data_IF_212953845718
#
_entry.id   IF_212953845718
#
_cell.length_a   1.000
_cell.length_b   1.000
_cell.length_c   1.000
_cell.angle_alpha   90.00
_cell.angle_beta   90.00
_cell.angle_gamma   90.00
#
_symmetry.space_group_name_H-M   'P 1'
#
loop_
_entity.id
_entity.type
_entity.pdbx_description
1 polymer ?
#
# COMPACT_ATOMS: atom_id res chain seq x y z
N UNK A 1 7.32 38.20 36.56
CA UNK A 1 7.57 37.15 36.51
C UNK A 1 7.70 36.22 35.50
N UNK A 2 8.99 35.48 35.01
CA UNK A 2 8.71 34.62 33.78
C UNK A 2 7.90 33.74 33.96
N UNK A 3 6.80 33.46 33.79
CA UNK A 3 6.24 31.83 33.86
C UNK A 3 6.48 31.25 32.92
N UNK A 4 6.98 29.87 32.93
CA UNK A 4 7.43 29.19 31.86
C UNK A 4 6.36 28.60 30.92
N UNK A 5 6.37 28.87 30.41
CA UNK A 5 5.11 28.22 29.23
C UNK A 5 4.41 26.49 29.28
N UNK A 6 4.34 25.82 29.49
CA UNK A 6 4.26 24.31 29.55
C UNK A 6 4.14 23.95 28.34
N UNK A 7 4.86 23.67 27.15
CA UNK A 7 4.63 23.46 25.77
C UNK A 7 3.89 21.77 25.99
N UNK A 8 4.48 21.09 26.82
CA UNK A 8 3.98 19.85 26.71
C UNK A 8 2.63 19.90 26.86
N UNK A 9 2.07 20.46 28.21
CA UNK A 9 0.68 20.23 28.79
C UNK A 9 0.17 21.14 27.50
N UNK A 10 0.22 22.44 26.69
CA UNK A 10 -0.34 22.41 26.01
C UNK A 10 -0.68 21.88 24.37
N UNK A 11 0.59 21.09 23.99
CA UNK A 11 0.48 20.27 23.43
C UNK A 11 -0.63 18.81 23.06
N UNK A 12 -0.64 18.31 25.18
CA UNK A 12 -1.45 17.14 25.43
C UNK A 12 -3.18 17.55 24.76
N UNK A 13 -3.21 18.92 25.58
CA UNK A 13 -4.11 20.27 25.67
C UNK A 13 -5.11 19.77 23.91
N UNK A 14 -4.33 20.76 23.30
CA UNK A 14 -4.51 20.76 21.75
C UNK A 14 -4.68 19.38 21.11
N UNK A 15 -4.09 18.37 21.10
CA UNK A 15 -3.92 17.31 20.43
C UNK A 15 -5.40 16.77 21.01
N UNK A 16 -5.92 16.79 22.13
CA UNK A 16 -6.79 15.81 22.41
C UNK A 16 -7.79 16.49 21.84
N UNK A 17 -7.73 17.92 22.16
CA UNK A 17 -8.72 19.06 21.64
C UNK A 17 -9.53 18.35 20.51
N UNK A 18 -7.94 18.44 19.56
CA UNK A 18 -8.22 17.85 17.87
C UNK A 18 -8.79 16.94 17.69
N UNK A 19 -8.28 15.74 18.52
CA UNK A 19 -9.29 14.37 18.36
C UNK A 19 -10.64 14.27 18.17
N UNK A 20 -11.01 15.41 18.78
CA UNK A 20 -12.66 15.15 19.34
C UNK A 20 -12.78 16.62 18.53
N UNK A 21 -12.86 17.48 18.15
CA UNK A 21 -13.42 18.61 17.47
C UNK A 21 -13.11 18.54 15.96
N UNK A 22 -11.78 18.30 15.61
CA UNK A 22 -11.23 18.47 13.89
C UNK A 22 -10.96 17.54 13.47
N UNK A 23 -10.10 16.24 14.01
CA UNK A 23 -9.83 15.32 13.76
C UNK A 23 -10.67 14.55 12.54
N UNK A 24 -10.47 14.03 11.27
CA UNK A 24 -11.00 14.12 10.04
C UNK A 24 -11.52 12.66 10.11
N UNK A 25 -12.91 12.52 10.09
CA UNK A 25 -13.69 11.17 10.24
C UNK A 25 -12.90 10.60 9.21
N UNK A 26 -12.84 9.06 9.55
CA UNK A 26 -12.59 8.27 8.65
C UNK A 26 -13.89 7.89 7.14
N UNK A 27 -13.52 7.79 5.93
CA UNK A 27 -14.39 7.75 5.22
C UNK A 27 -15.14 6.23 4.83
N UNK A 28 -16.11 5.63 4.59
CA UNK A 28 -16.61 4.62 4.54
C UNK A 28 -15.42 3.88 3.49
N UNK A 29 -15.01 4.61 2.67
CA UNK A 29 -13.87 4.00 2.05
C UNK A 29 -12.70 3.35 2.83
N UNK A 30 -12.11 4.51 3.44
CA UNK A 30 -10.92 3.97 4.29
C UNK A 30 -11.36 2.93 5.21
N UNK A 31 -12.61 2.60 5.82
CA UNK A 31 -13.02 1.60 6.47
C UNK A 31 -13.05 0.13 5.76
N UNK A 32 -13.41 0.41 4.81
CA UNK A 32 -13.39 -0.23 3.45
C UNK A 32 -12.10 -1.07 3.06
N UNK A 33 -10.84 -0.43 3.12
CA UNK A 33 -9.35 -0.47 2.54
C UNK A 33 -8.90 -0.99 3.81
N UNK A 34 -9.26 -0.62 5.08
CA UNK A 34 -8.45 -1.14 6.43
C UNK A 34 -9.32 -2.60 6.67
N UNK A 35 -10.38 -3.39 5.64
CA UNK A 35 -11.31 -4.59 6.02
C UNK A 35 -10.55 -5.72 5.22
N UNK A 36 -10.10 -5.03 3.79
CA UNK A 36 -9.45 -5.78 2.80
C UNK A 36 -8.67 -7.07 3.65
N UNK A 37 -7.61 -6.40 4.42
CA UNK A 37 -6.71 -7.86 5.13
C UNK A 37 -8.24 -8.66 5.76
N UNK A 38 -8.75 -8.60 6.26
CA UNK A 38 -9.79 -9.57 7.41
C UNK A 38 -10.83 -10.52 6.03
N UNK A 39 -10.83 -9.83 5.14
CA UNK A 39 -11.33 -10.52 3.70
C UNK A 39 -10.55 -11.40 3.44
N UNK A 40 -9.09 -10.98 2.86
CA UNK A 40 -8.62 -12.18 2.68
C UNK A 40 -8.17 -13.56 3.41
N UNK A 41 -8.11 -13.07 4.96
CA UNK A 41 -7.71 -14.18 5.81
C UNK A 41 -9.51 -15.35 5.85
N UNK A 42 -10.95 -14.66 5.61
CA UNK A 42 -11.88 -14.73 5.57
C UNK A 42 -11.61 -15.67 4.52
N UNK A 43 -11.20 -15.21 3.40
CA UNK A 43 -11.13 -15.90 1.37
C UNK A 43 -10.03 -17.24 2.49
N UNK A 44 -8.75 -16.93 3.08
CA UNK A 44 -8.00 -18.38 2.70
C UNK A 44 -8.75 -19.03 3.80
N UNK A 45 -9.20 -18.80 4.94
CA UNK A 45 -9.47 -20.01 5.87
C UNK A 45 -10.75 -20.79 5.16
N UNK A 46 -12.00 -19.77 4.39
CA UNK A 46 -12.75 -20.69 3.52
C UNK A 46 -12.11 -22.06 2.18
N UNK A 47 -10.88 -21.08 1.18
CA UNK A 47 -10.11 -22.42 1.01
C UNK A 47 -9.83 -23.46 1.69
N UNK A 48 -9.03 -23.18 2.65
CA UNK A 48 -8.41 -24.27 3.42
C UNK A 48 -9.47 -25.70 3.49
N UNK A 49 -10.61 -24.98 4.11
CA UNK A 49 -11.59 -25.66 4.39
C UNK A 49 -11.98 -26.15 3.67
N UNK A 50 -12.68 -26.05 2.23
CA UNK A 50 -12.65 -26.72 1.35
C UNK A 50 -11.56 -27.65 0.52
N UNK A 51 -10.41 -27.26 0.55
CA UNK A 51 -9.27 -28.10 -0.05
C UNK A 51 -8.74 -29.44 0.93
N UNK A 52 -9.04 -28.96 2.40
CA UNK A 52 -8.75 -30.17 3.48
C UNK A 52 -9.33 -31.79 3.17
N UNK A 53 -10.47 -31.67 2.90
CA UNK A 53 -11.12 -33.04 2.78
C UNK A 53 -10.59 -33.56 1.90
N UNK A 54 -9.61 -33.62 0.29
CA UNK A 54 -9.67 -33.78 -0.62
C UNK A 54 -7.64 -33.94 -0.07
N UNK A 55 -7.33 -32.89 0.44
CA UNK A 55 -5.80 -33.45 0.43
C UNK A 55 -5.76 -34.50 1.60
N UNK A 56 -6.42 -34.62 2.79
CA UNK A 56 -6.30 -35.43 3.74
C UNK A 56 -6.64 -36.47 3.10
N UNK A 57 -7.56 -37.10 2.24
CA UNK A 57 -8.42 -38.30 1.60
C UNK A 57 -7.29 -39.12 0.73
N UNK A 58 -6.41 -38.22 -0.22
CA UNK A 58 -5.19 -38.25 -0.79
C UNK A 58 -4.28 -38.99 -0.03
N UNK A 59 -3.60 -37.85 0.79
CA UNK A 59 -2.38 -38.32 1.30
C UNK A 59 -2.73 -39.61 2.26
N UNK A 60 -3.70 -39.35 2.82
CA UNK A 60 -4.78 -41.33 4.01
C UNK A 60 -4.22 -42.15 2.98
N UNK A 61 -4.75 -42.18 1.37
CA UNK A 61 -4.47 -43.58 1.07
C UNK A 61 -2.92 -43.77 0.69
N UNK A 62 -1.95 -42.92 0.90
CA UNK A 62 -1.07 -43.44 0.90
C UNK A 62 0.27 -43.10 2.29
N UNK A 63 -0.41 -42.68 3.36
CA UNK A 63 0.28 -42.55 4.66
C UNK A 63 -0.94 -42.69 5.59
N UNK A 64 -1.32 -43.99 5.63
CA UNK A 64 -2.56 -44.06 6.75
C UNK A 64 -2.21 -43.45 8.03
N UNK A 65 -3.10 -42.74 8.75
CA UNK A 65 -2.64 -42.10 9.71
C UNK A 65 -2.03 -40.46 9.86
N UNK A 66 -0.79 -39.96 9.02
CA UNK A 66 -0.53 -38.66 8.53
C UNK A 66 -0.73 -38.23 7.93
N UNK A 67 -1.99 -38.93 6.98
CA UNK A 67 -2.84 -37.63 5.83
C UNK A 67 -3.64 -36.50 6.08
N UNK A 68 -4.16 -36.63 7.52
CA UNK A 68 -4.49 -36.33 8.08
C UNK A 68 -4.05 -34.07 8.23
N UNK A 69 -2.71 -34.41 8.28
CA UNK A 69 -1.86 -33.56 8.55
C UNK A 69 -1.05 -32.49 7.31
N UNK A 70 -1.19 -33.78 6.30
CA UNK A 70 -1.10 -32.91 4.96
C UNK A 70 -1.87 -31.56 4.25
N UNK A 71 -2.88 -31.53 4.46
CA UNK A 71 -3.56 -30.24 4.19
C UNK A 71 -2.50 -29.04 4.99
N UNK A 72 -2.42 -29.18 6.30
CA UNK A 72 -1.54 -28.15 7.02
C UNK A 72 -0.30 -27.87 6.50
N UNK A 73 0.19 -29.27 6.22
CA UNK A 73 1.86 -28.70 5.62
C UNK A 73 1.53 -28.10 4.14
N UNK A 74 1.32 -28.67 3.23
CA UNK A 74 1.00 -28.18 2.05
C UNK A 74 0.44 -26.61 1.76
N UNK A 75 -0.72 -26.54 2.19
CA UNK A 75 -1.77 -25.40 2.05
C UNK A 75 -0.57 -24.15 3.17
N UNK A 76 -0.05 -24.27 4.19
CA UNK A 76 0.49 -23.30 5.37
C UNK A 76 1.95 -23.38 4.49
N UNK A 77 2.70 -24.67 3.88
CA UNK A 77 3.77 -24.30 3.41
C UNK A 77 3.54 -23.32 1.95
N UNK A 78 3.01 -23.15 1.52
CA UNK A 78 2.68 -22.21 0.10
C UNK A 78 2.12 -20.79 0.72
N UNK A 79 0.90 -20.81 1.71
CA UNK A 79 1.18 -19.96 2.18
C UNK A 79 2.11 -19.04 3.46
N UNK A 80 3.05 -19.33 3.32
CA UNK A 80 4.38 -19.38 4.50
C UNK A 80 5.47 -19.10 3.19
N UNK A 81 5.58 -19.47 2.06
CA UNK A 81 6.47 -19.42 1.13
C UNK A 81 5.73 -17.95 0.37
N UNK A 82 4.75 -17.36 -0.19
CA UNK A 82 4.45 -17.03 -0.67
C UNK A 82 4.55 -15.28 0.44
N UNK A 83 4.03 -15.76 1.53
CA UNK A 83 4.53 -14.52 2.53
C UNK A 83 5.53 -14.44 3.04
N UNK A 84 6.62 -14.82 2.79
CA UNK A 84 8.19 -14.46 2.89
C UNK A 84 8.57 -14.18 1.37
N UNK A 85 7.97 -14.34 0.56
CA UNK A 85 8.11 -13.57 -1.14
C UNK A 85 7.55 -12.13 -1.10
N UNK A 86 6.59 -12.13 -0.59
CA UNK A 86 5.78 -10.62 -0.35
C UNK A 86 6.75 -9.66 0.81
N UNK A 87 7.36 -9.89 2.22
CA UNK A 87 8.28 -9.59 2.84
C UNK A 87 9.59 -8.99 2.46
N UNK A 88 10.12 -9.79 1.61
CA UNK A 88 11.42 -9.96 1.09
C UNK A 88 11.69 -8.87 -0.49
N UNK A 89 10.22 -9.30 -1.33
CA UNK A 89 9.71 -7.81 -2.30
C UNK A 89 9.80 -6.76 -1.21
N UNK A 90 9.03 -6.67 -0.09
CA UNK A 90 8.89 -5.14 0.74
C UNK A 90 10.17 -4.73 1.12
N UNK A 91 11.38 -5.36 1.08
CA UNK A 91 12.33 -5.05 2.28
C UNK A 91 13.31 -5.00 1.07
N UNK A 92 13.13 -5.14 -0.87
CA UNK A 92 14.38 -5.23 -1.28
C UNK A 92 15.17 -6.19 -1.38
N UNK A 93 14.95 -7.37 -0.34
CA UNK A 93 16.09 -8.36 -0.51
C UNK A 93 15.65 -9.49 -1.57
N UNK A 94 16.66 -10.18 -1.79
CA UNK A 94 16.43 -11.44 -2.69
C UNK A 94 15.46 -12.70 -1.55
N UNK A 95 14.66 -13.25 -2.29
CA UNK A 95 13.86 -14.69 -1.83
C UNK A 95 15.37 -15.69 -2.12
N UNK A 96 15.39 -16.50 -0.87
CA UNK A 96 16.36 -17.65 -0.35
C UNK A 96 15.80 -18.72 -1.71
N UNK A 97 16.90 -19.20 -2.49
CA UNK A 97 16.54 -20.56 -3.44
C UNK A 97 15.92 -21.37 -3.11
N UNK A 98 16.22 -21.67 -1.70
CA UNK A 98 15.71 -22.78 -1.10
C UNK A 98 13.88 -22.68 -0.98
N UNK A 99 13.50 -21.18 -0.25
CA UNK A 99 11.82 -20.76 -0.58
C UNK A 99 11.22 -20.86 -1.50
N UNK A 100 12.18 -20.11 -2.47
CA UNK A 100 11.41 -20.44 -4.00
C UNK A 100 11.20 -22.06 -4.16
N UNK A 101 12.19 -22.78 -4.22
CA UNK A 101 11.85 -24.23 -4.35
C UNK A 101 11.17 -24.75 -3.21
N UNK A 102 10.93 -24.69 -2.60
CA UNK A 102 9.87 -24.85 -1.68
C UNK A 102 8.06 -23.91 -2.08
N UNK A 103 8.05 -23.28 -2.41
CA UNK A 103 7.53 -22.31 -3.07
C UNK A 103 6.61 -23.46 -4.35
N UNK A 104 7.33 -24.06 -4.83
CA UNK A 104 6.78 -25.16 -6.27
C UNK A 104 6.64 -25.77 -5.84
N UNK A 105 7.53 -26.29 -5.09
CA UNK A 105 7.08 -27.70 -4.56
C UNK A 105 5.86 -27.72 -3.71
N UNK A 106 5.42 -27.42 -2.91
CA UNK A 106 3.92 -27.18 -2.44
C UNK A 106 3.16 -26.93 -3.59
N UNK A 107 3.14 -25.95 -4.38
CA UNK A 107 2.44 -25.69 -5.20
C UNK A 107 2.09 -26.76 -6.45
N UNK A 108 3.01 -27.40 -6.86
CA UNK A 108 2.75 -28.84 -7.65
C UNK A 108 2.39 -29.65 -6.79
N UNK A 109 2.76 -29.96 -5.50
CA UNK A 109 2.03 -30.68 -4.83
C UNK A 109 0.24 -30.17 -4.50
N UNK A 110 0.06 -29.07 -4.71
CA UNK A 110 -1.19 -28.40 -3.88
C UNK A 110 -2.30 -29.10 -4.89
N UNK A 111 -1.85 -28.84 -6.79
CA UNK A 111 -2.59 -29.08 -7.97
C UNK A 111 -2.60 -30.76 -7.60
N UNK A 112 -1.48 -31.31 -7.19
CA UNK A 112 -2.02 -33.08 -8.05
C UNK A 112 -2.80 -33.80 -7.03
N UNK A 113 -2.65 -33.04 -5.69
CA UNK A 113 -3.63 -33.66 -4.42
C UNK A 113 -4.45 -33.04 -4.56
N UNK A 114 -5.19 -31.56 -4.32
CA UNK A 114 -6.37 -31.25 -4.64
C UNK A 114 -6.90 -31.45 -6.41
N UNK A 115 -6.60 -31.82 -7.17
CA UNK A 115 -7.12 -32.45 -8.68
C UNK A 115 -7.48 -34.04 -8.52
N UNK A 116 -6.52 -34.83 -7.62
CA UNK A 116 -6.73 -36.61 -7.84
C UNK A 116 -7.77 -36.25 -6.57
N UNK A 117 -8.02 -35.38 -5.51
CA UNK A 117 -8.99 -35.62 -4.37
C UNK A 117 -10.34 -35.01 -4.72
N UNK A 118 -10.26 -34.22 -5.79
CA UNK A 118 -11.84 -33.50 -6.19
C UNK A 118 -12.01 -34.68 -7.27
N UNK A 119 -11.25 -34.77 -8.14
CA UNK A 119 -11.63 -36.04 -9.22
C UNK A 119 -12.21 -37.51 -8.79
N UNK A 120 -11.59 -38.08 -7.74
CA UNK A 120 -11.85 -38.95 -6.66
C UNK A 120 -13.46 -38.85 -6.03
N UNK A 121 -13.50 -37.86 -5.57
CA UNK A 121 -14.64 -37.12 -4.83
C UNK A 121 -15.70 -36.92 -5.87
N UNK A 122 -15.97 -36.53 -7.13
CA UNK A 122 -16.60 -36.38 -8.60
C UNK A 122 -17.23 -37.65 -9.09
N UNK A 123 -15.79 -38.49 -9.33
CA UNK A 123 -16.38 -39.98 -9.60
C UNK A 123 -16.85 -40.60 -9.26
N UNK A 124 -17.02 -40.62 -7.72
CA UNK A 124 -17.84 -41.22 -6.17
C UNK A 124 -18.46 -41.06 -6.09
N UNK A 125 -19.33 -39.55 -6.62
CA UNK A 125 -20.62 -38.76 -6.55
C UNK A 125 -21.52 -38.81 -7.62
N UNK A 126 -20.70 -38.85 -8.81
CA UNK A 126 -21.69 -39.48 -10.29
C UNK A 126 -21.55 -40.28 -10.56
N UNK A 127 -21.56 -41.38 -9.86
CA UNK A 127 -21.74 -43.36 -9.38
C UNK A 127 -20.59 -43.79 -11.38
N UNK A 128 -19.69 -42.79 -11.10
CA UNK A 128 -19.12 -43.43 -12.27
C UNK A 128 -17.58 -44.28 -11.91
N UNK A 129 -17.26 -44.52 -11.04
CA UNK A 129 -16.03 -45.87 -10.35
C UNK A 129 -16.02 -46.38 -10.72
N UNK A 130 -16.80 -47.50 -11.52
CA UNK A 130 -16.75 -48.42 -12.24
C UNK A 130 -16.14 -48.16 -13.88
N UNK A 131 -16.11 -47.23 -14.58
CA UNK A 131 -15.16 -46.41 -15.56
C UNK A 131 -13.43 -46.56 -15.08
N UNK A 132 -13.21 -47.03 -16.22
CA UNK A 132 -11.61 -46.83 -16.08
C UNK A 132 -11.36 -45.26 -16.56
N UNK A 133 -10.17 -44.39 -16.25
CA UNK A 133 -9.86 -43.07 -16.44
C UNK A 133 -10.36 -42.80 -18.41
N UNK A 134 -9.24 -43.96 -18.99
CA UNK A 134 -9.66 -44.06 -20.33
C UNK A 134 -11.16 -44.24 -20.97
N UNK A 135 -12.00 -44.79 -20.39
CA UNK A 135 -13.62 -45.06 -20.21
C UNK A 135 -14.24 -43.33 -19.76
N UNK A 136 -13.49 -42.96 -18.60
CA UNK A 136 -14.20 -41.80 -18.80
C UNK A 136 -13.93 -40.49 -20.10
N UNK A 137 -12.95 -40.49 -20.24
CA UNK A 137 -12.06 -39.71 -21.38
C UNK A 137 -13.25 -40.01 -22.75
N UNK A 138 -13.39 -40.81 -22.91
CA UNK A 138 -13.57 -41.99 -24.07
C UNK A 138 -15.36 -41.33 -24.29
N UNK A 139 -15.58 -41.74 -22.93
CA UNK A 139 -17.53 -41.59 -23.06
C UNK A 139 -18.06 -40.38 -22.64
N UNK A 140 -16.69 -39.37 -22.26
CA UNK A 140 -17.18 -38.08 -21.47
C UNK A 140 -18.41 -37.21 -21.72
N UNK A 141 -18.56 -37.52 -23.09
CA UNK A 141 -20.01 -36.74 -24.43
C UNK A 141 -21.23 -37.47 -23.95
N UNK A 142 -21.21 -38.95 -23.61
CA UNK A 142 -22.42 -39.41 -23.11
C UNK A 142 -22.25 -39.62 -21.62
N UNK A 143 -21.59 -39.15 -21.24
CA UNK A 143 -21.92 -38.35 -19.48
C UNK A 143 -23.02 -37.69 -18.82
N UNK A 144 -23.84 -37.68 -18.17
CA UNK A 144 -24.72 -36.96 -17.55
C UNK A 144 -24.14 -35.23 -17.91
N UNK A 145 -25.24 -34.38 -17.97
CA UNK A 145 -24.48 -32.97 -17.99
C UNK A 145 -23.85 -32.82 -16.93
N UNK A 146 -24.32 -32.89 -15.39
CA UNK A 146 -23.74 -32.69 -14.41
C UNK A 146 -22.86 -33.13 -14.32
N UNK A 147 -22.23 -34.70 -14.81
CA UNK A 147 -20.87 -35.32 -14.11
C UNK A 147 -19.64 -34.53 -15.43
N UNK A 148 -20.28 -34.42 -16.30
CA UNK A 148 -19.48 -33.36 -17.59
C UNK A 148 -18.78 -31.71 -16.45
N UNK A 149 -19.87 -31.65 -16.30
CA UNK A 149 -19.37 -30.23 -15.78
C UNK A 149 -18.77 -30.35 -14.26
N UNK A 150 -18.52 -31.31 -13.43
CA UNK A 150 -18.28 -31.73 -12.38
C UNK A 150 -16.71 -32.20 -12.37
N UNK A 151 -16.48 -33.33 -13.68
CA UNK A 151 -15.64 -33.41 -14.06
C UNK A 151 -14.13 -32.17 -14.49
N UNK A 152 -15.11 -31.32 -14.84
CA UNK A 152 -14.41 -29.87 -15.80
C UNK A 152 -14.31 -28.92 -14.93
N UNK A 153 -14.58 -28.97 -13.68
CA UNK A 153 -14.58 -28.14 -12.35
C UNK A 153 -13.78 -28.46 -11.34
N UNK A 154 -13.61 -30.27 -11.69
CA UNK A 154 -12.06 -30.60 -10.95
C UNK A 154 -11.24 -29.91 -11.32
N UNK A 155 -10.77 -29.94 -12.67
CA UNK A 155 -9.88 -29.55 -13.58
C UNK A 155 -9.24 -28.28 -13.17
N UNK A 156 -10.52 -27.39 -13.02
CA UNK A 156 -10.41 -25.62 -12.46
C UNK A 156 -10.44 -25.76 -11.07
N UNK A 157 -10.50 -26.53 -10.15
CA UNK A 157 -10.17 -26.41 -9.05
C UNK A 157 -8.70 -27.12 -8.44
N UNK A 158 -8.26 -27.50 -9.03
CA UNK A 158 -6.85 -28.25 -9.34
C UNK A 158 -6.20 -26.56 -8.69
N UNK A 159 -6.37 -25.53 -9.61
CA UNK A 159 -5.80 -24.99 -9.95
C UNK A 159 -6.12 -23.46 -9.13
N UNK A 160 -7.51 -23.75 -9.13
CA UNK A 160 -7.87 -22.19 -8.37
C UNK A 160 -7.59 -22.01 -6.84
N UNK A 161 -7.26 -23.51 -6.32
CA UNK A 161 -7.27 -23.68 -4.63
C UNK A 161 -5.90 -23.14 -4.24
N UNK A 162 -4.67 -23.61 -5.40
CA UNK A 162 -3.33 -23.16 -4.68
C UNK A 162 -2.83 -21.71 -5.09
N UNK A 163 -4.00 -21.10 -6.02
CA UNK A 163 -2.99 -19.77 -6.89
C UNK A 163 -3.84 -19.16 -5.40
N UNK A 164 -5.48 -19.36 -5.14
CA UNK A 164 -5.82 -18.64 -4.02
C UNK A 164 -5.25 -18.60 -2.59
N UNK A 165 -4.51 -19.67 -2.17
CA UNK A 165 -3.63 -20.10 -0.77
C UNK A 165 -2.47 -18.87 -1.64
N UNK A 166 -1.48 -18.84 -2.81
CA UNK A 166 -0.17 -17.81 -3.29
C UNK A 166 -0.98 -16.24 -2.81
N UNK A 167 -2.23 -16.05 -3.20
CA UNK A 167 -2.84 -14.33 -3.22
C UNK A 167 -2.93 -14.32 -1.71
N UNK A 168 -3.44 -15.43 -1.09
CA UNK A 168 -4.31 -15.34 0.36
C UNK A 168 -2.66 -15.14 1.20
N UNK A 169 -1.59 -15.70 1.06
CA UNK A 169 -0.21 -15.67 1.94
C UNK A 169 0.44 -14.04 1.47
N UNK A 170 0.36 -13.39 0.01
CA UNK A 170 1.13 -12.64 -0.14
C UNK A 170 -0.26 -10.93 0.29
N UNK A 171 -1.23 -11.85 0.81
CA UNK A 171 -2.06 -10.44 1.22
C UNK A 171 -1.97 -11.09 2.65
N UNK A 172 -1.73 -11.48 3.47
CA UNK A 172 -1.63 -11.61 4.59
C UNK A 172 -0.08 -10.80 5.00
N UNK A 173 1.14 -10.55 3.87
CA UNK A 173 2.36 -10.15 4.13
C UNK A 173 1.72 -8.89 3.83
N UNK A 174 0.86 -8.64 2.96
CA UNK A 174 0.64 -6.91 3.36
C UNK A 174 0.16 -6.61 4.22
N UNK A 175 -0.88 -7.06 4.96
CA UNK A 175 -1.53 -6.53 6.21
C UNK A 175 -0.53 -6.28 6.92
N UNK A 176 0.49 -7.23 7.25
CA UNK A 176 1.74 -7.23 8.33
C UNK A 176 2.46 -6.09 7.97
N UNK A 177 2.63 -5.45 6.86
CA UNK A 177 3.45 -4.19 6.24
C UNK A 177 2.82 -3.23 6.57
N UNK A 178 1.44 -3.29 6.33
CA UNK A 178 0.62 -1.91 6.36
C UNK A 178 0.32 -1.70 7.95
N UNK A 179 0.50 -2.97 8.83
CA UNK A 179 0.31 -2.71 10.38
C UNK A 179 1.49 -2.01 10.61
N UNK A 180 2.67 -2.46 10.14
CA UNK A 180 4.10 -1.91 11.15
C UNK A 180 3.91 -0.91 10.34
N UNK A 181 3.69 -0.01 9.47
CA UNK A 181 3.64 0.84 8.84
C UNK A 181 2.37 1.89 8.95
N UNK A 182 1.57 1.77 9.30
CA UNK A 182 0.46 2.01 10.30
C UNK A 182 0.70 2.93 10.99
N UNK A 183 1.13 4.27 10.98
CA UNK A 183 0.76 5.53 11.83
C UNK A 183 -0.79 5.91 11.58
N UNK A 184 -1.75 5.82 12.35
CA UNK A 184 -2.65 6.09 12.90
C UNK A 184 -3.26 7.12 11.70
N UNK A 185 -4.12 6.86 10.85
CA UNK A 185 -4.45 7.60 9.73
C UNK A 185 -4.82 9.65 10.57
N UNK A 186 -4.87 9.66 11.92
CA UNK A 186 -5.77 10.53 13.02
C UNK A 186 -4.04 11.15 13.28
N UNK A 187 -3.60 10.16 13.47
CA UNK A 187 -1.63 10.58 13.85
C UNK A 187 -1.30 10.85 12.74
N UNK A 188 -1.26 10.36 11.42
CA UNK A 188 -0.72 11.38 10.27
C UNK A 188 -1.34 12.52 9.77
N UNK A 189 -2.60 12.73 9.76
CA UNK A 189 -3.37 13.92 9.61
C UNK A 189 -3.29 14.87 11.39
N UNK A 190 -2.82 14.38 12.26
CA UNK A 190 -2.22 15.41 13.17
C UNK A 190 -1.13 15.96 12.85
N UNK A 191 0.30 14.79 12.82
CA UNK A 191 1.32 15.59 12.08
C UNK A 191 1.44 16.84 10.92
N UNK A 192 0.42 16.46 9.76
CA UNK A 192 0.33 17.92 9.24
C UNK A 192 0.10 18.78 9.97
N UNK A 193 -1.08 19.00 10.75
CA UNK A 193 -1.70 20.28 11.15
C UNK A 193 -0.82 20.59 12.71
N UNK A 194 0.01 19.52 13.38
CA UNK A 194 0.54 19.86 14.54
C UNK A 194 0.94 20.82 14.93
N UNK A 195 2.20 21.47 14.04
CA UNK A 195 2.69 22.75 13.88
C UNK A 195 2.17 23.67 13.98
N UNK A 196 0.73 24.30 13.11
CA UNK A 196 -0.15 25.10 13.19
C UNK A 196 -1.09 25.45 14.11
N UNK A 197 -1.73 24.36 14.96
CA UNK A 197 -2.23 23.79 16.12
C UNK A 197 -1.67 24.36 17.27
N UNK A 198 -0.58 23.98 17.53
CA UNK A 198 0.37 24.39 18.35
C UNK A 198 1.05 25.99 18.54
N UNK A 199 1.31 26.09 17.39
CA UNK A 199 2.10 27.67 16.99
C UNK A 199 0.78 28.33 17.64
N UNK A 200 -0.41 28.65 17.12
CA UNK A 200 -1.83 29.04 17.27
C UNK A 200 -2.35 29.08 18.79
N UNK A 201 -2.07 28.12 19.44
CA UNK A 201 -2.19 27.69 20.51
C UNK A 201 -1.58 28.44 21.58
N UNK A 202 -0.36 28.22 21.33
CA UNK A 202 0.99 28.94 21.76
C UNK A 202 1.17 31.05 21.71
N UNK A 203 0.71 30.91 20.81
CA UNK A 203 1.02 32.63 20.03
C UNK A 203 -0.28 33.01 21.21
N UNK A 204 -1.68 32.52 20.96
CA UNK A 204 -2.95 32.88 21.73
C UNK A 204 -2.35 32.94 23.48
N UNK A 205 -1.77 32.51 23.99
CA UNK A 205 -1.46 32.26 25.30
C UNK A 205 -0.22 33.67 25.83
N UNK A 206 1.05 33.62 24.93
CA UNK A 206 1.20 34.98 24.84
C UNK A 206 0.83 35.81 24.55
N UNK A 207 -0.52 36.33 23.76
CA UNK A 207 -1.37 37.41 23.94
C UNK A 207 -1.64 37.57 25.31
N UNK A 208 -2.32 36.79 26.01
CA UNK A 208 -3.23 36.68 27.20
C UNK A 208 -2.44 36.68 28.68
N UNK A 209 -1.18 36.90 28.38
CA UNK A 209 0.05 37.06 29.46
C UNK A 209 0.45 38.38 29.34
N UNK A 210 -0.26 38.94 27.93
CA UNK A 210 0.25 40.43 27.74
C UNK A 210 1.68 41.03 26.69
N UNK A 211 2.01 39.68 26.48
CA UNK A 211 2.78 39.99 25.70
C UNK A 211 2.21 41.03 24.14
N UNK A 212 3.12 41.73 23.66
CA UNK A 212 2.41 42.31 22.15
C UNK A 212 3.17 41.54 21.16
N UNK A 213 2.24 42.02 20.48
CA UNK A 213 1.71 40.83 18.82
C UNK A 213 3.34 40.30 18.28
N UNK A 214 4.06 41.34 18.39
CA UNK A 214 5.45 41.18 17.26
C UNK A 214 6.54 40.19 18.63
N UNK A 215 6.30 40.42 19.90
CA UNK A 215 6.97 39.61 20.59
C UNK A 215 6.51 37.78 21.16
N UNK A 216 4.83 37.68 20.88
CA UNK A 216 4.08 36.71 20.91
C UNK A 216 4.36 35.62 20.01
N UNK A 217 4.64 36.83 18.30
CA UNK A 217 4.91 35.95 17.20
C UNK A 217 6.69 34.95 16.97
N UNK A 218 7.43 35.86 17.63
CA UNK A 218 8.69 35.76 17.83
C UNK A 218 8.97 34.77 18.98
N UNK A 219 8.79 34.45 19.99
CA UNK A 219 8.53 33.90 21.36
C UNK A 219 7.94 32.44 21.10
N UNK A 220 6.37 32.33 20.18
CA UNK A 220 5.86 31.12 19.88
C UNK A 220 6.97 30.42 18.79
N UNK A 221 7.21 31.16 18.10
CA UNK A 221 7.78 30.18 17.09
C UNK A 221 9.49 29.67 17.59
N UNK A 222 9.99 30.30 18.36
CA UNK A 222 11.32 30.16 18.61
C UNK A 222 11.15 28.76 19.97
N UNK A 223 9.74 28.66 20.24
CA UNK A 223 9.33 27.60 21.44
C UNK A 223 8.93 26.13 20.70
N UNK A 224 7.88 26.91 19.97
CA UNK A 224 7.55 25.37 19.01
C UNK A 224 8.32 24.84 18.06
N UNK A 225 9.24 25.69 17.14
CA UNK A 225 10.74 24.97 16.59
C UNK A 225 11.32 24.45 17.72
N UNK A 226 11.88 24.33 19.07
CA UNK A 226 12.86 24.11 19.81
C UNK A 226 11.80 22.75 19.60
N UNK A 227 11.03 22.52 20.48
CA UNK A 227 10.09 21.57 21.24
C UNK A 227 9.46 20.49 19.80
N UNK A 228 9.21 20.73 18.82
CA UNK A 228 8.79 20.16 17.71
C UNK A 228 10.15 19.66 16.72
N UNK A 229 10.93 20.49 16.87
CA UNK A 229 12.20 19.92 15.96
C UNK A 229 13.54 19.13 16.51
N UNK A 230 13.48 18.90 18.29
CA UNK A 230 13.19 17.65 18.59
C UNK A 230 13.33 16.29 18.99
N UNK A 231 11.61 16.42 18.21
CA UNK A 231 10.99 14.86 17.78
C UNK A 231 11.69 15.26 16.29
N UNK A 232 12.00 14.05 15.63
CA UNK A 232 12.16 13.79 14.76
C UNK A 232 11.48 14.34 13.68
N UNK A 233 11.43 14.94 12.65
CA UNK A 233 10.47 15.42 11.54
C UNK A 233 10.33 13.59 11.01
N UNK A 234 9.11 13.44 10.22
CA UNK A 234 8.24 13.03 9.71
C UNK A 234 8.47 13.15 8.13
N UNK A 235 9.33 13.00 7.43
CA UNK A 235 9.23 13.44 5.97
C UNK A 235 8.62 13.92 4.78
N UNK A 236 7.60 14.87 5.52
CA UNK A 236 6.16 15.16 4.75
C UNK A 236 6.55 16.29 4.83
N UNK A 237 6.91 16.88 3.87
CA UNK A 237 6.41 17.72 2.48
C UNK A 237 5.67 19.59 3.28
N UNK A 238 7.23 20.30 3.35
CA UNK A 238 6.35 21.95 3.58
C UNK A 238 5.40 21.70 2.32
N UNK A 239 4.09 22.17 2.54
CA UNK A 239 3.34 22.47 2.09
C UNK A 239 3.10 23.88 1.96
N UNK A 240 3.18 24.96 1.19
CA UNK A 240 3.58 26.15 1.22
C UNK A 240 2.51 27.11 2.19
N UNK A 241 3.12 27.88 2.60
CA UNK A 241 2.99 29.58 3.17
C UNK A 241 3.41 30.60 2.06
N UNK A 242 2.90 31.51 1.41
CA UNK A 242 3.52 32.27 0.72
C UNK A 242 4.35 33.40 1.58
N UNK A 243 5.94 33.19 1.46
CA UNK A 243 6.37 34.11 2.16
C UNK A 243 6.89 34.84 1.34
N UNK A 244 6.52 36.17 0.89
CA UNK A 244 7.09 37.58 0.11
C UNK A 244 8.38 37.41 1.31
N UNK A 245 9.48 37.57 1.23
CA UNK A 245 10.61 37.86 1.88
C UNK A 245 11.84 38.23 0.43
N UNK A 246 12.60 39.74 0.09
CA UNK A 246 13.25 39.56 -0.49
C UNK A 246 14.69 39.38 0.49
N UNK A 247 15.90 39.11 -0.41
CA UNK A 247 17.40 39.68 -0.33
C UNK A 247 17.83 38.34 0.71
N UNK A 248 18.47 38.02 -0.78
CA UNK A 248 20.04 37.63 -0.83
C UNK A 248 20.57 36.55 0.46
N UNK A 249 21.72 35.89 0.25
CA UNK A 249 22.13 34.41 -0.61
C UNK A 249 22.72 33.40 0.05
N UNK A 250 22.73 32.24 -1.25
CA UNK A 250 23.86 31.14 -0.50
C UNK A 250 23.27 29.78 0.72
N UNK A 251 23.07 28.90 0.55
CA UNK A 251 23.98 27.89 -0.34
C UNK A 251 22.93 26.45 -0.71
N UNK A 252 22.69 26.51 -2.17
CA UNK A 252 21.49 25.30 -1.86
C UNK A 252 21.98 24.21 -2.80
N UNK A 253 21.79 22.74 -2.26
CA UNK A 253 21.68 21.91 -2.51
C UNK A 253 20.79 21.11 -3.60
N UNK A 254 19.88 22.01 -4.30
CA UNK A 254 19.28 22.15 -5.21
C UNK A 254 19.45 22.18 -6.97
N UNK A 255 20.38 21.22 -6.69
CA UNK A 255 21.36 21.44 -8.23
C UNK A 255 20.66 20.67 -9.75
N UNK A 256 18.96 19.92 -9.29
CA UNK A 256 18.74 19.14 -10.24
C UNK A 256 17.23 20.23 -11.14
N UNK A 257 16.86 20.26 -9.91
CA UNK A 257 15.39 21.09 -10.29
C UNK A 257 15.57 22.73 -10.75
N UNK A 258 16.65 23.17 -10.66
CA UNK A 258 17.01 24.22 -10.67
C UNK A 258 17.53 24.74 -12.54
N UNK A 259 18.39 23.35 -12.84
CA UNK A 259 18.91 22.83 -14.59
C UNK A 259 17.70 22.65 -15.24
N UNK A 260 16.20 22.15 -14.83
CA UNK A 260 15.24 21.92 -15.67
C UNK A 260 14.42 22.96 -15.44
N UNK A 261 14.47 23.80 -14.92
CA UNK A 261 13.11 24.97 -15.08
C UNK A 261 14.35 25.85 -15.73
N UNK A 262 15.67 25.93 -15.30
CA UNK A 262 16.31 26.99 -16.60
C UNK A 262 16.06 26.25 -18.14
N UNK A 263 16.06 25.22 -17.98
CA UNK A 263 16.42 24.48 -19.59
C UNK A 263 14.31 24.73 -20.34
N UNK A 264 13.59 24.31 -19.01
CA UNK A 264 12.51 25.02 -20.03
C UNK A 264 12.33 26.79 -20.40
N UNK A 265 12.84 27.54 -19.09
CA UNK A 265 12.91 28.60 -19.57
C UNK A 265 13.29 29.25 -21.10
N UNK A 266 14.59 28.15 -21.33
CA UNK A 266 15.54 28.53 -22.34
C UNK A 266 14.62 28.01 -23.77
N UNK A 267 14.04 27.01 -23.64
CA UNK A 267 13.34 26.69 -24.84
C UNK A 267 11.99 27.52 -24.93
N UNK A 268 11.52 28.23 -24.34
CA UNK A 268 10.23 29.10 -23.84
C UNK A 268 10.67 30.61 -24.38
N UNK A 269 11.60 31.13 -23.98
CA UNK A 269 12.61 32.19 -24.68
C UNK A 269 12.45 32.00 -26.47
N UNK A 270 13.15 30.30 -26.85
CA UNK A 270 13.61 30.38 -28.23
C UNK A 270 11.94 30.31 -28.72
N UNK A 271 10.88 29.63 -28.01
CA UNK A 271 9.61 29.72 -28.70
C UNK A 271 8.56 30.02 -28.40
N UNK A 272 8.81 31.60 -28.36
CA UNK A 272 7.41 32.53 -27.54
C UNK A 272 5.96 32.02 -27.60
N UNK A 273 5.65 31.47 -29.37
CA UNK A 273 4.18 31.27 -29.14
C UNK A 273 3.64 30.37 -28.36
N UNK A 274 4.69 29.29 -28.35
CA UNK A 274 4.52 28.29 -27.21
C UNK A 274 3.89 28.58 -25.61
N UNK A 275 4.43 29.82 -25.39
CA UNK A 275 4.00 29.83 -23.78
C UNK A 275 2.77 30.68 -23.62
N UNK A 276 1.89 30.74 -24.81
CA UNK A 276 1.02 30.80 -24.78
C UNK A 276 -0.69 29.93 -24.76
N UNK A 277 0.41 28.35 -24.93
CA UNK A 277 -0.61 27.06 -24.95
C UNK A 277 -1.16 26.58 -24.04
N UNK A 278 -1.62 25.30 -23.40
CA UNK A 278 -1.93 24.62 -22.82
C UNK A 278 -0.74 24.39 -22.00
N UNK A 279 -0.70 23.75 -20.48
CA UNK A 279 0.36 23.02 -19.78
C UNK A 279 0.62 21.60 -20.81
N UNK A 280 -0.38 20.82 -21.12
CA UNK A 280 -0.08 19.53 -22.15
C UNK A 280 0.32 19.90 -23.57
N UNK A 281 -0.09 20.84 -23.98
CA UNK A 281 0.47 21.05 -25.37
C UNK A 281 2.41 21.68 -25.02
N UNK A 282 2.58 22.80 -24.19
CA UNK A 282 4.06 22.84 -23.90
C UNK A 282 4.99 22.05 -23.62
N UNK A 283 4.27 20.84 -22.27
CA UNK A 283 4.50 19.34 -22.00
C UNK A 283 5.17 18.60 -23.40
N UNK A 284 4.30 18.44 -23.81
CA UNK A 284 4.18 16.95 -25.62
C UNK A 284 5.64 17.89 -26.42
N UNK A 285 5.81 19.32 -26.71
CA UNK A 285 6.28 19.72 -27.26
C UNK A 285 8.32 19.85 -26.84
N UNK A 286 8.44 20.15 -25.17
CA UNK A 286 9.36 19.99 -24.32
C UNK A 286 10.06 18.32 -24.18
N UNK A 287 9.05 17.19 -24.50
CA UNK A 287 9.15 16.04 -24.93
C UNK A 287 9.66 15.48 -26.45
N UNK A 288 9.43 16.43 -27.33
CA UNK A 288 9.47 15.82 -28.38
C UNK A 288 11.27 16.77 -28.81
N UNK A 289 11.41 17.55 -27.63
CA UNK A 289 12.52 18.45 -27.76
C UNK A 289 13.92 17.34 -27.13
N UNK A 290 13.16 16.57 -26.71
CA UNK A 290 14.20 15.61 -25.79
C UNK A 290 14.23 16.32 -23.94
N UNK A 291 13.86 17.35 -23.98
CA UNK A 291 13.52 18.17 -22.26
C UNK A 291 12.48 17.09 -21.30
N UNK A 292 13.28 16.06 -20.55
CA UNK A 292 12.35 15.20 -19.68
C UNK A 292 11.77 16.18 -18.41
N UNK A 293 10.80 16.92 -18.41
CA UNK A 293 9.96 17.51 -17.72
C UNK A 293 8.73 16.60 -17.11
N UNK A 294 8.64 16.88 -15.97
CA UNK A 294 6.86 17.02 -15.32
C UNK A 294 6.41 17.91 -15.58
N UNK A 295 4.59 17.63 -15.93
CA UNK A 295 3.54 18.69 -16.68
C UNK A 295 3.77 20.23 -14.83
N UNK A 296 3.97 19.40 -14.12
CA UNK A 296 4.11 20.44 -12.43
C UNK A 296 4.89 21.54 -12.51
N UNK A 297 6.50 21.07 -13.31
CA UNK A 297 7.46 21.83 -13.46
C UNK A 297 6.81 22.95 -14.38
N UNK A 298 6.13 22.47 -15.72
CA UNK A 298 6.11 23.29 -17.24
C UNK A 298 4.60 24.20 -16.26
N UNK A 299 3.79 23.96 -15.64
CA UNK A 299 2.98 24.84 -15.10
C UNK A 299 3.63 26.02 -14.10
N UNK A 300 4.54 25.53 -13.17
CA UNK A 300 5.33 26.68 -12.56
C UNK A 300 5.98 27.91 -13.28
N UNK A 301 6.68 27.16 -14.40
CA UNK A 301 7.51 28.15 -16.00
C UNK A 301 7.01 28.88 -16.59
N UNK A 302 5.09 28.50 -16.29
CA UNK A 302 4.57 29.32 -17.21
C UNK A 302 3.58 30.34 -16.43
N UNK A 303 3.71 29.91 -15.02
CA UNK A 303 2.96 30.76 -14.37
C UNK A 303 3.68 31.74 -13.85
N UNK A 304 4.68 31.60 -13.59
CA UNK A 304 6.16 32.45 -13.51
C UNK A 304 6.01 33.67 -14.25
N UNK A 305 5.99 33.38 -15.49
CA UNK A 305 5.91 34.19 -16.63
C UNK A 305 5.01 35.05 -17.09
N UNK A 306 3.83 34.55 -16.77
CA UNK A 306 2.32 35.29 -16.59
C UNK A 306 2.34 36.22 -15.71
N UNK A 307 3.57 36.41 -14.20
CA UNK A 307 3.53 37.43 -12.90
C UNK A 307 4.67 37.99 -13.51
N UNK A 308 5.17 38.12 -14.46
CA UNK A 308 6.50 39.37 -14.64
C UNK A 308 5.56 39.60 -15.93
N UNK A 309 5.21 39.62 -16.63
CA UNK A 309 4.01 40.33 -18.01
C UNK A 309 3.57 41.46 -17.02
#
# INVERSE_FOLDING_TARGET
>A
MNEVLNIEAIYREEHKRWLKEDAPRKSLRDRIAESVPYWIILVAIVLFLLSAPHTARVFGMLTPTLGWFAPIAVEFGLLYCSFQRRLAKAARTSVPSNTKTLEILFFVTAIVVNGTGAFVSVVSEAGIDDLSFADIGTKFGTLPATSQAALIMVVLAAFIIPIGALVAGEGLAAFVLEQKAGVDFREQRWQEVEHTVIYRAVFARYLQLGSTEREARQRAMSQVKGYLGSANPPSIRLLSAPSEQAGQPEHSTNGHNGSVKAKVRAFLDENPDIAQGSINQVHELLRGAGVEVGRTTVGEVLQERKQVQ
#
